data_IF_359822737485
#
_entry.id   IF_359822737485
#
_cell.length_a   1.000
_cell.length_b   1.000
_cell.length_c   1.000
_cell.angle_alpha   90.00
_cell.angle_beta   90.00
_cell.angle_gamma   90.00
#
_symmetry.space_group_name_H-M   'P 1'
#
loop_
_entity.id
_entity.type
_entity.pdbx_description
1 polymer ?
#
# COMPACT_ATOMS: atom_id res chain seq x y z
N UNK A 1 16.29 0.47 14.07
CA UNK A 1 15.33 -0.06 13.65
C UNK A 1 15.13 1.22 12.66
N UNK A 2 15.27 2.10 12.31
CA UNK A 2 14.95 3.17 10.77
C UNK A 2 16.77 3.02 9.92
N UNK A 3 17.96 3.13 10.26
CA UNK A 3 18.50 2.59 9.63
C UNK A 3 18.23 1.22 8.77
N UNK A 4 17.94 0.17 9.16
CA UNK A 4 17.45 -1.05 8.71
C UNK A 4 16.44 -0.66 7.87
N UNK A 5 15.23 -0.31 8.19
CA UNK A 5 14.17 0.01 7.37
C UNK A 5 14.54 1.12 6.65
N UNK A 6 15.52 1.51 6.08
CA UNK A 6 15.62 2.55 4.80
C UNK A 6 17.34 2.25 4.30
N UNK A 7 17.28 0.69 4.89
CA UNK A 7 18.77 0.50 4.31
C UNK A 7 20.27 1.22 3.82
N UNK A 8 19.87 1.66 5.13
CA UNK A 8 21.11 2.53 5.34
C UNK A 8 22.07 2.61 6.76
N UNK A 9 22.11 0.81 6.69
CA UNK A 9 23.14 -0.06 7.39
C UNK A 9 23.81 -0.23 6.75
N UNK A 10 25.62 -0.14 7.12
CA UNK A 10 26.63 -1.08 6.70
C UNK A 10 26.69 -2.13 7.39
N UNK A 11 27.03 -2.77 7.21
CA UNK A 11 28.08 -4.15 8.29
C UNK A 11 28.98 -4.30 7.54
N UNK A 12 30.67 -4.25 8.41
CA UNK A 12 31.80 -4.89 8.01
C UNK A 12 32.67 -5.93 8.73
N UNK A 13 33.02 -6.94 8.42
CA UNK A 13 33.75 -8.15 8.89
C UNK A 13 35.00 -7.80 9.05
N UNK A 14 35.11 -8.35 10.39
CA UNK A 14 36.89 -8.26 10.69
C UNK A 14 37.63 -9.82 11.06
N UNK A 15 38.64 -10.12 10.71
CA UNK A 15 38.65 -11.19 11.65
C UNK A 15 38.53 -11.77 13.32
N UNK A 16 37.07 -12.45 13.24
CA UNK A 16 36.50 -12.77 14.77
C UNK A 16 35.57 -11.93 15.23
N UNK A 17 35.49 -10.46 14.19
CA UNK A 17 34.25 -9.44 14.83
C UNK A 17 33.98 -8.64 13.99
N UNK A 18 32.97 -7.85 14.25
CA UNK A 18 31.82 -7.46 13.18
C UNK A 18 31.23 -6.22 13.31
N UNK A 19 31.15 -5.11 12.86
CA UNK A 19 30.70 -3.81 12.90
C UNK A 19 29.71 -3.51 12.39
N UNK A 20 28.34 -3.04 12.95
CA UNK A 20 27.07 -2.22 11.85
C UNK A 20 27.00 -1.13 13.08
N UNK A 21 27.32 0.15 11.44
CA UNK A 21 27.20 1.22 11.61
C UNK A 21 25.96 1.53 11.04
N UNK A 22 25.15 2.79 11.52
CA UNK A 22 24.15 3.16 10.65
C UNK A 22 24.83 4.37 9.74
N UNK A 23 25.04 4.78 8.15
CA UNK A 23 25.34 5.53 7.35
C UNK A 23 25.00 6.89 7.66
N UNK A 24 23.35 7.13 8.22
CA UNK A 24 22.89 8.28 8.77
C UNK A 24 23.80 8.77 9.64
N UNK A 25 24.27 9.82 9.46
CA UNK A 25 25.22 11.42 9.98
C UNK A 25 24.84 11.64 11.46
N UNK A 26 24.02 11.44 11.51
CA UNK A 26 23.45 11.57 13.29
C UNK A 26 23.61 10.66 14.50
N UNK A 27 24.64 11.31 14.89
CA UNK A 27 25.47 10.49 16.23
C UNK A 27 24.92 8.63 16.53
N UNK A 28 24.74 7.87 15.68
CA UNK A 28 24.79 6.88 15.75
C UNK A 28 26.48 5.90 16.32
N UNK A 29 26.33 5.67 17.18
CA UNK A 29 27.85 4.75 17.24
C UNK A 29 28.16 3.74 16.36
N UNK A 30 28.90 3.55 16.04
CA UNK A 30 28.96 1.76 15.67
C UNK A 30 28.75 0.55 16.66
N UNK A 31 28.12 -0.21 16.00
CA UNK A 31 27.58 -1.50 17.25
C UNK A 31 28.96 -2.76 16.76
N UNK A 32 29.69 -2.49 17.90
CA UNK A 32 30.93 -4.27 18.06
C UNK A 32 29.99 -4.96 18.62
N UNK A 33 30.48 -5.98 17.53
CA UNK A 33 29.46 -7.71 17.29
C UNK A 33 30.96 -8.80 17.76
N UNK A 34 30.73 -9.41 18.57
CA UNK A 34 31.37 -10.46 19.06
C UNK A 34 30.82 -12.13 18.40
N UNK A 35 31.67 -12.98 17.92
CA UNK A 35 30.93 -13.95 17.26
C UNK A 35 30.61 -14.70 18.80
N UNK A 36 29.64 -15.55 18.76
CA UNK A 36 29.06 -16.48 19.55
C UNK A 36 29.57 -18.04 19.78
N UNK A 37 29.75 -18.74 20.79
CA UNK A 37 30.46 -19.90 20.97
C UNK A 37 29.14 -20.95 19.86
N UNK A 38 29.69 -21.98 19.31
CA UNK A 38 29.29 -23.26 18.19
C UNK A 38 27.65 -23.03 18.33
N UNK A 39 27.56 -23.77 20.11
CA UNK A 39 26.72 -24.29 20.43
C UNK A 39 25.27 -23.56 21.17
N UNK A 40 25.76 -21.94 21.41
CA UNK A 40 24.82 -21.24 21.49
C UNK A 40 24.41 -20.76 20.50
N UNK A 41 25.21 -20.16 19.25
CA UNK A 41 24.99 -19.51 17.58
C UNK A 41 23.95 -21.13 16.80
N UNK A 42 24.53 -21.96 17.73
CA UNK A 42 22.95 -22.95 16.80
C UNK A 42 21.75 -23.16 17.17
N UNK A 43 21.79 -22.89 18.25
CA UNK A 43 20.53 -22.59 19.51
C UNK A 43 19.85 -21.21 18.81
N UNK A 44 20.48 -20.25 18.80
CA UNK A 44 19.91 -18.65 18.49
C UNK A 44 19.60 -18.63 17.24
N UNK A 45 20.50 -19.88 16.17
CA UNK A 45 19.65 -19.40 14.82
C UNK A 45 18.29 -20.23 14.38
N UNK A 46 18.22 -21.27 14.92
CA UNK A 46 17.38 -22.23 14.97
C UNK A 46 16.04 -21.83 15.32
N UNK A 47 16.13 -20.95 16.68
CA UNK A 47 15.09 -19.99 17.17
C UNK A 47 14.65 -18.67 16.10
N UNK A 48 15.67 -18.25 15.91
CA UNK A 48 15.58 -17.30 14.50
C UNK A 48 14.95 -17.63 13.34
N UNK A 49 15.47 -18.91 13.00
CA UNK A 49 14.70 -19.28 11.54
C UNK A 49 13.01 -19.45 11.89
N UNK A 50 12.64 -20.43 13.43
CA UNK A 50 11.54 -20.72 13.18
C UNK A 50 10.48 -19.51 13.62
N UNK A 51 11.27 -18.46 14.75
CA UNK A 51 10.39 -17.43 14.95
C UNK A 51 10.30 -16.67 13.72
N UNK A 52 11.21 -16.22 12.22
CA UNK A 52 10.93 -15.85 11.23
C UNK A 52 9.77 -16.76 10.44
N UNK A 53 9.64 -17.68 10.27
CA UNK A 53 8.38 -18.45 9.49
C UNK A 53 7.44 -18.00 10.12
N UNK A 54 7.53 -18.19 11.57
CA UNK A 54 5.63 -17.85 12.10
C UNK A 54 6.21 -16.65 12.03
N UNK A 55 6.48 -15.71 12.15
CA UNK A 55 6.46 -13.96 11.73
C UNK A 55 5.21 -14.27 10.03
N UNK A 56 6.35 -14.41 9.24
CA UNK A 56 5.87 -14.50 7.42
C UNK A 56 4.69 -14.84 7.49
N UNK A 57 4.16 -16.21 8.39
CA UNK A 57 3.04 -16.80 7.94
C UNK A 57 2.23 -15.75 8.96
N UNK A 58 1.97 -15.40 9.92
CA UNK A 58 0.86 -14.15 10.17
C UNK A 58 0.97 -13.35 9.86
N UNK A 59 2.04 -12.60 9.09
CA UNK A 59 2.22 -11.66 8.46
C UNK A 59 1.20 -11.77 7.14
N UNK A 60 1.40 -12.61 6.63
CA UNK A 60 0.49 -13.38 4.89
C UNK A 60 -0.92 -12.88 5.46
N UNK A 61 -0.94 -13.94 6.87
CA UNK A 61 -2.71 -14.52 7.40
C UNK A 61 -3.53 -12.98 7.65
N UNK A 62 -2.41 -11.67 8.14
CA UNK A 62 -2.83 -10.37 8.28
C UNK A 62 -3.16 -9.68 7.10
N UNK A 63 -2.25 -9.93 6.15
CA UNK A 63 -2.20 -9.07 4.59
C UNK A 63 -3.85 -9.42 3.71
N UNK A 64 -3.68 -11.52 3.88
CA UNK A 64 -4.93 -11.69 3.81
C UNK A 64 -6.13 -11.12 4.03
N UNK A 65 -6.39 -10.88 5.33
CA UNK A 65 -7.40 -10.47 5.93
C UNK A 65 -7.84 -8.91 5.62
N UNK A 66 -6.32 -8.37 4.99
CA UNK A 66 -6.64 -6.64 5.04
C UNK A 66 -7.25 -6.92 3.40
N UNK A 67 -7.72 -8.25 3.07
CA UNK A 67 -9.20 -7.93 1.60
C UNK A 67 -8.24 -7.65 0.57
N UNK A 68 -6.82 -7.60 0.52
CA UNK A 68 -5.37 -7.73 -0.85
C UNK A 68 -5.22 -9.49 -1.02
N UNK A 69 -5.89 -10.23 -1.79
CA UNK A 69 -5.17 -11.48 -2.08
C UNK A 69 -3.75 -11.10 -2.53
N UNK A 70 -2.80 -11.43 -2.55
CA UNK A 70 -1.36 -11.55 -2.77
C UNK A 70 -1.05 -11.84 -4.45
N UNK A 71 -2.17 -12.39 -5.18
CA UNK A 71 -2.04 -12.78 -6.24
C UNK A 71 -2.37 -11.17 -6.65
N UNK A 72 -2.44 -10.45 -6.33
CA UNK A 72 -2.98 -9.26 -7.25
C UNK A 72 -1.79 -8.01 -6.98
N UNK A 73 -0.74 -7.93 -7.78
CA UNK A 73 0.83 -7.41 -7.57
C UNK A 73 -0.23 -5.71 -7.64
N UNK A 74 -0.96 -5.35 -8.05
CA UNK A 74 -1.64 -4.33 -7.82
C UNK A 74 -1.86 -3.74 -6.92
N UNK A 75 -1.99 -4.00 -5.67
CA UNK A 75 -2.35 -3.94 -3.86
C UNK A 75 -1.08 -3.09 -3.41
N UNK A 76 0.15 -2.83 -4.03
CA UNK A 76 1.43 -2.12 -3.94
C UNK A 76 1.52 -0.78 -4.42
N UNK A 77 0.44 -0.52 -5.17
CA UNK A 77 0.37 0.75 -5.22
C UNK A 77 -0.57 1.90 -4.32
N UNK A 78 -0.25 2.92 -3.84
CA UNK A 78 -0.81 4.52 -3.64
C UNK A 78 -1.00 3.74 -1.78
N UNK A 79 0.23 4.55 -1.09
CA UNK A 79 0.01 5.52 -0.41
C UNK A 79 -0.37 6.95 -0.66
N UNK A 80 -1.66 6.72 -1.77
CA UNK A 80 -2.49 8.07 -1.22
C UNK A 80 -2.13 9.31 -0.89
N UNK A 81 -1.11 9.59 0.15
CA UNK A 81 -1.24 10.86 0.49
C UNK A 81 -2.42 11.83 0.60
N UNK A 82 -3.53 11.72 1.54
CA UNK A 82 -4.41 13.07 1.55
C UNK A 82 -4.24 14.19 0.98
N UNK A 83 -4.29 14.85 0.21
CA UNK A 83 -4.51 16.37 -0.29
C UNK A 83 -5.64 17.19 0.22
N UNK A 84 -5.30 17.77 1.60
CA UNK A 84 -6.43 18.76 2.35
C UNK A 84 -6.53 19.39 1.01
N UNK A 85 -8.19 19.92 1.50
CA UNK A 85 -8.86 20.81 0.54
C UNK A 85 -8.39 22.74 -0.04
N UNK A 86 -8.09 22.47 -0.98
CA UNK A 86 -7.14 23.82 -1.58
C UNK A 86 -8.14 24.39 -2.66
N UNK A 87 -9.40 25.18 -2.11
CA UNK A 87 -9.54 26.79 -2.15
C UNK A 87 -9.83 26.81 -3.71
N UNK A 88 -10.85 26.78 -4.46
CA UNK A 88 -11.69 27.29 -5.40
C UNK A 88 -12.76 27.96 -4.81
N UNK A 89 -12.01 29.44 -4.97
CA UNK A 89 -12.97 30.86 -5.06
C UNK A 89 -13.50 31.43 -6.53
N UNK A 90 -14.53 30.91 -6.55
CA UNK A 90 -15.69 31.40 -7.66
C UNK A 90 -17.17 30.99 -7.11
N UNK A 91 -17.61 32.16 -6.37
CA UNK A 91 -18.49 33.48 -7.19
C UNK A 91 -19.96 32.60 -7.67
N UNK A 92 -20.90 33.10 -6.35
CA UNK A 92 -22.13 33.48 -7.27
C UNK A 92 -23.07 32.12 -7.46
N UNK A 93 -23.87 31.25 -6.55
CA UNK A 93 -25.36 31.78 -6.71
C UNK A 93 -26.10 30.65 -6.17
N UNK A 94 -27.10 31.01 -5.88
CA UNK A 94 -28.07 30.77 -4.36
C UNK A 94 -28.90 29.33 -5.33
N UNK A 95 -29.20 28.71 -4.94
CA UNK A 95 -30.84 27.56 -5.55
C UNK A 95 -30.58 27.00 -6.67
N UNK A 96 -31.31 26.04 -6.96
CA UNK A 96 -31.98 24.75 -5.99
C UNK A 96 -31.36 23.54 -6.82
N UNK A 97 -31.75 22.04 -6.37
CA UNK A 97 -31.19 20.74 -6.21
C UNK A 97 -31.64 20.27 -7.67
N UNK A 98 -30.76 20.42 -8.74
CA UNK A 98 -31.20 20.09 -9.92
C UNK A 98 -30.92 18.33 -10.10
N UNK A 99 -32.22 17.43 -10.27
CA UNK A 99 -32.03 16.37 -10.74
C UNK A 99 -30.97 16.05 -11.66
N UNK A 100 -29.97 15.15 -11.26
CA UNK A 100 -29.02 14.55 -12.06
C UNK A 100 -29.75 13.82 -13.49
N UNK A 101 -29.52 14.10 -15.16
CA UNK A 101 -29.73 13.54 -16.11
C UNK A 101 -29.22 12.27 -16.33
N UNK A 102 -29.77 11.30 -16.21
CA UNK A 102 -29.26 9.90 -16.91
C UNK A 102 -28.50 10.26 -18.03
N UNK A 103 -26.96 10.07 -18.18
CA UNK A 103 -26.08 10.03 -19.28
C UNK A 103 -25.44 10.91 -19.22
N UNK A 104 -25.01 11.93 -17.80
CA UNK A 104 -24.19 13.23 -17.90
C UNK A 104 -23.04 12.25 -16.75
N UNK A 105 -23.04 11.21 -16.39
CA UNK A 105 -22.02 10.79 -15.36
C UNK A 105 -20.61 10.78 -16.02
N UNK A 106 -19.76 11.22 -15.56
CA UNK A 106 -18.14 11.61 -15.88
C UNK A 106 -18.15 9.99 -15.71
N UNK A 107 -18.84 9.02 -15.07
CA UNK A 107 -17.91 7.52 -14.96
C UNK A 107 -18.42 6.74 -16.15
N UNK A 108 -19.42 7.28 -17.15
CA UNK A 108 -19.62 6.80 -18.03
C UNK A 108 -20.38 7.62 -18.99
N UNK A 109 -19.38 8.05 -19.56
CA UNK A 109 -19.75 9.43 -20.64
C UNK A 109 -20.25 8.26 -21.90
N UNK A 110 -21.77 8.37 -21.63
CA UNK A 110 -22.50 7.91 -23.29
C UNK A 110 -23.49 6.74 -23.07
N UNK A 111 -23.81 6.89 -21.91
CA UNK A 111 -24.99 5.83 -22.23
C UNK A 111 -26.61 6.94 -22.68
N UNK A 112 -26.46 6.41 -23.53
CA UNK A 112 -27.73 6.77 -24.36
C UNK A 112 -29.27 6.43 -24.05
N UNK A 113 -29.74 6.75 -23.80
CA UNK A 113 -30.81 6.24 -23.34
C UNK A 113 -31.83 5.53 -24.91
N UNK A 114 -32.11 4.43 -24.94
CA UNK A 114 -32.83 3.79 -25.94
C UNK A 114 -34.39 4.50 -26.15
N UNK A 115 -34.57 5.29 -27.22
CA UNK A 115 -36.32 5.47 -27.25
C UNK A 115 -37.03 4.47 -27.29
N UNK A 116 -38.22 3.90 -26.76
CA UNK A 116 -38.85 3.22 -26.38
C UNK A 116 -39.52 3.02 -28.41
N UNK A 117 -39.88 1.78 -28.96
CA UNK A 117 -40.33 1.63 -30.13
C UNK A 117 -42.01 2.12 -29.94
N UNK A 118 -42.09 3.27 -30.93
CA UNK A 118 -43.45 3.90 -30.85
C UNK A 118 -44.05 2.61 -32.04
N UNK A 119 -44.87 2.56 -31.79
CA UNK A 119 -46.35 0.97 -32.95
C UNK A 119 -46.65 1.98 -34.36
N UNK A 120 -46.52 1.13 -35.23
CA UNK A 120 -47.14 1.51 -36.75
C UNK A 120 -48.58 1.82 -36.49
N UNK A 121 -49.64 2.88 -36.53
CA UNK A 121 -50.31 2.92 -36.92
C UNK A 121 -51.76 2.69 -37.92
N UNK A 122 -52.56 1.45 -37.94
CA UNK A 122 -52.97 1.01 -38.93
C UNK A 122 -54.61 1.58 -38.95
N UNK A 123 -54.89 2.57 -39.96
CA UNK A 123 -55.94 2.65 -40.56
C UNK A 123 -56.98 1.74 -41.24
N UNK A 124 -57.88 2.02 -40.27
CA UNK A 124 -58.68 0.78 -40.50
C UNK A 124 -59.83 1.06 -41.84
N UNK A 125 -59.32 0.62 -42.81
CA UNK A 125 -60.29 0.78 -43.92
C UNK A 125 -61.39 -0.31 -44.27
#
# INVERSE_FOLDING_TARGET
REALGRGTAELSLSEGRATLQPRDGARCSALELCKLPTAEASSQLQALVFGMARRLESLERRLEATGCPLSSLSCLSLTKADPSPRKNRSADSALPTKRRIPGESLINPGFKSKKAPSGVDFEDS
#
